data_IF_602929605064
#
_entry.id   IF_602929605064
#
_cell.length_a   1.000
_cell.length_b   1.000
_cell.length_c   1.000
_cell.angle_alpha   90.00
_cell.angle_beta   90.00
_cell.angle_gamma   90.00
#
_symmetry.space_group_name_H-M   'P 1'
#
loop_
_entity.id
_entity.type
_entity.pdbx_description
1 polymer ?
#
# COMPACT_ATOMS: atom_id res chain seq x y z
N UNK A 1 24.73 -6.96 -18.32
CA UNK A 1 24.55 -5.62 -17.49
C UNK A 1 22.97 -5.20 -17.52
N UNK A 2 22.46 -5.43 -19.04
CA UNK A 2 21.34 -5.18 -19.13
C UNK A 2 20.22 -5.73 -18.22
N UNK A 3 19.79 -7.90 -18.45
CA UNK A 3 19.42 -7.94 -17.34
C UNK A 3 19.47 -7.64 -16.30
N UNK A 4 20.22 -7.29 -14.86
CA UNK A 4 20.48 -6.87 -13.90
C UNK A 4 19.61 -5.39 -13.54
N UNK A 5 19.87 -4.61 -15.08
CA UNK A 5 19.00 -3.51 -14.79
C UNK A 5 17.80 -3.28 -14.84
N UNK A 6 17.10 -4.43 -15.99
CA UNK A 6 15.89 -4.80 -15.85
C UNK A 6 15.50 -5.13 -14.58
N UNK A 7 15.96 -6.19 -13.55
CA UNK A 7 15.83 -6.48 -12.62
C UNK A 7 15.22 -5.53 -11.38
N UNK A 8 16.69 -4.86 -11.10
CA UNK A 8 16.43 -3.40 -10.63
C UNK A 8 15.33 -2.53 -10.76
N UNK A 9 14.17 -2.42 -12.07
CA UNK A 9 13.61 -1.04 -12.48
C UNK A 9 12.51 -1.92 -12.21
N UNK A 10 12.06 -3.50 -11.88
CA UNK A 10 10.77 -4.31 -11.66
C UNK A 10 10.84 -4.29 -9.94
N UNK A 11 12.21 -4.41 -9.99
CA UNK A 11 12.12 -4.41 -8.06
C UNK A 11 11.95 -2.72 -7.21
N UNK A 12 12.11 -1.42 -7.86
CA UNK A 12 11.66 -0.54 -7.83
C UNK A 12 10.09 -0.04 -8.13
N UNK A 13 9.86 -0.90 -9.05
CA UNK A 13 8.60 -0.70 -9.37
C UNK A 13 7.42 -1.44 -8.46
N UNK A 14 7.65 -2.23 -7.95
CA UNK A 14 7.28 -3.00 -6.97
C UNK A 14 7.25 -2.89 -5.33
N UNK A 15 8.29 -1.56 -5.68
CA UNK A 15 8.98 -1.09 -3.93
C UNK A 15 8.02 0.34 -4.06
N UNK A 16 7.82 0.61 -5.19
CA UNK A 16 6.71 1.84 -4.88
C UNK A 16 5.39 2.09 -4.72
N UNK A 17 5.04 0.79 -5.43
CA UNK A 17 3.42 0.31 -5.24
C UNK A 17 3.60 -0.29 -3.63
N UNK A 18 3.96 -0.85 -2.91
CA UNK A 18 3.95 -1.37 -1.98
C UNK A 18 3.96 -0.37 -0.65
N UNK A 19 5.43 1.02 -1.55
CA UNK A 19 5.15 1.99 -0.76
C UNK A 19 4.38 2.70 -0.43
N UNK A 20 3.56 2.64 -1.11
CA UNK A 20 2.03 3.53 -1.07
C UNK A 20 1.09 2.57 -0.38
N UNK A 21 0.75 1.21 -0.18
CA UNK A 21 0.03 0.44 0.87
C UNK A 21 0.56 0.45 2.18
N UNK A 22 2.03 0.69 2.50
CA UNK A 22 2.74 0.69 3.30
C UNK A 22 3.17 2.02 4.06
N UNK A 23 2.21 3.20 3.02
CA UNK A 23 2.56 4.32 3.83
C UNK A 23 1.39 4.39 4.14
N UNK A 24 0.18 3.82 3.66
CA UNK A 24 -1.22 3.61 4.53
C UNK A 24 -1.30 3.26 5.69
N UNK A 25 -0.58 1.88 5.75
CA UNK A 25 -0.48 1.36 7.32
C UNK A 25 0.21 1.80 8.42
N UNK A 26 1.35 2.64 7.94
CA UNK A 26 2.06 3.22 8.93
C UNK A 26 1.39 4.87 9.61
N UNK A 27 0.69 5.32 8.17
CA UNK A 27 -0.08 6.36 8.40
C UNK A 27 -1.34 6.14 9.82
N UNK A 28 -1.64 4.67 9.46
CA UNK A 28 -2.94 4.37 10.55
C UNK A 28 -2.61 4.10 11.80
N UNK A 29 -1.27 3.13 11.82
CA UNK A 29 -0.59 2.76 13.11
C UNK A 29 0.18 3.54 13.39
N UNK A 30 0.53 4.87 12.65
CA UNK A 30 1.20 6.07 13.54
C UNK A 30 0.26 6.91 14.53
N UNK A 31 -0.67 7.51 14.24
CA UNK A 31 -1.79 7.58 14.92
C UNK A 31 -2.70 7.21 15.44
N UNK A 32 -2.99 5.77 15.02
CA UNK A 32 -3.87 5.02 16.03
C UNK A 32 -3.75 4.19 16.52
N UNK A 33 -2.47 3.53 16.57
CA UNK A 33 -1.93 2.61 17.15
C UNK A 33 -2.51 1.09 17.36
N UNK A 34 -2.84 1.13 15.74
CA UNK A 34 -3.52 -0.39 15.37
C UNK A 34 -3.19 -0.70 14.24
N UNK A 35 -3.00 -1.83 14.11
CA UNK A 35 -2.61 -2.85 13.31
C UNK A 35 -3.43 -3.46 12.31
N UNK A 36 -4.04 -2.93 11.35
CA UNK A 36 -4.63 -2.52 10.38
C UNK A 36 -4.19 -3.78 9.00
N UNK A 37 -4.94 -4.80 9.61
CA UNK A 37 -4.73 -5.98 8.32
C UNK A 37 -5.46 -6.07 7.41
N UNK A 38 -6.71 -4.92 7.20
CA UNK A 38 -7.82 -4.85 6.12
C UNK A 38 -7.19 -3.60 5.19
N UNK A 39 -5.71 -3.62 5.40
CA UNK A 39 -4.42 -2.41 4.30
C UNK A 39 -4.38 -3.29 3.20
N UNK A 40 -4.38 -4.71 3.09
CA UNK A 40 -4.40 -5.50 2.08
C UNK A 40 -5.65 -5.82 1.03
N UNK A 41 -6.86 -5.13 1.80
CA UNK A 41 -7.79 -5.91 1.29
C UNK A 41 -8.47 -4.66 0.53
N UNK A 42 -8.17 -3.21 0.87
CA UNK A 42 -8.14 -2.44 0.02
C UNK A 42 -7.38 -1.81 -0.89
N UNK A 43 -5.85 -2.86 -0.96
CA UNK A 43 -5.37 -2.53 -2.02
C UNK A 43 -6.32 -4.29 -3.19
N UNK A 44 -6.69 -5.03 -2.62
CA UNK A 44 -7.05 -5.78 -3.85
C UNK A 44 -8.44 -5.75 -4.23
N UNK A 45 -9.58 -4.57 -3.39
CA UNK A 45 -10.22 -3.91 -4.03
C UNK A 45 -9.69 -2.70 -5.06
N UNK A 46 -9.09 -2.31 -4.81
CA UNK A 46 -8.62 -1.36 -5.61
C UNK A 46 -7.96 -1.92 -7.22
N UNK A 47 -7.30 -3.40 -6.82
CA UNK A 47 -7.30 -4.07 -8.29
C UNK A 47 -8.55 -4.68 -8.48
N UNK A 48 -9.58 -5.07 -8.42
CA UNK A 48 -10.78 -5.49 -9.07
C UNK A 48 -11.28 -4.38 -9.64
N UNK A 49 -11.35 -3.22 -8.85
CA UNK A 49 -11.94 -2.08 -9.62
C UNK A 49 -11.57 -1.42 -10.81
N UNK A 50 -9.94 -1.82 -10.86
CA UNK A 50 -9.02 -1.34 -11.60
C UNK A 50 -9.51 -1.95 -12.80
N UNK A 51 -9.24 -3.59 -12.89
CA UNK A 51 -9.96 -4.33 -13.77
C UNK A 51 -11.28 -3.91 -14.50
N UNK A 52 -12.26 -3.42 -13.61
CA UNK A 52 -13.16 -3.24 -14.32
C UNK A 52 -13.43 -1.95 -14.83
N UNK A 53 -12.80 -1.11 -13.95
CA UNK A 53 -12.93 0.48 -14.79
C UNK A 53 -11.68 -0.14 -16.09
N UNK A 54 -11.37 -0.69 -16.50
CA UNK A 54 -9.87 -0.81 -17.75
C UNK A 54 -10.95 -1.33 -19.02
N UNK A 55 -11.77 -2.32 -18.44
CA UNK A 55 -12.52 -3.05 -19.00
C UNK A 55 -13.83 -2.13 -19.83
N UNK A 56 -14.22 -1.56 -19.09
CA UNK A 56 -15.26 -0.41 -19.53
C UNK A 56 -15.17 0.81 -20.16
N UNK A 57 -13.75 1.45 -19.49
CA UNK A 57 -13.02 2.02 -20.56
C UNK A 57 -13.02 1.83 -22.16
N UNK A 58 -12.09 0.69 -22.43
CA UNK A 58 -12.06 0.14 -23.32
C UNK A 58 -12.98 -0.15 -24.12
N UNK A 59 -14.40 -0.91 -23.91
CA UNK A 59 -15.85 -0.67 -23.96
C UNK A 59 -16.03 0.42 -24.64
N UNK A 60 -16.11 1.76 -23.82
CA UNK A 60 -16.45 3.01 -24.18
C UNK A 60 -15.59 3.37 -24.74
N UNK A 61 -15.17 3.28 -25.50
CA UNK A 61 -13.61 3.55 -27.03
C UNK A 61 -12.91 4.82 -25.96
N UNK A 62 -12.58 5.22 -24.56
CA UNK A 62 -11.82 5.97 -23.91
C UNK A 62 -10.52 5.85 -24.31
N UNK A 63 -10.05 6.93 -24.85
CA UNK A 63 -8.18 7.06 -25.03
C UNK A 63 -7.21 6.74 -23.88
N UNK A 64 -6.53 5.66 -24.35
CA UNK A 64 -5.65 5.16 -23.65
C UNK A 64 -4.49 5.65 -23.05
N UNK A 65 -4.48 6.94 -22.98
CA UNK A 65 -3.76 8.23 -22.63
C UNK A 65 -4.23 7.95 -21.06
N UNK A 66 -5.91 8.15 -20.93
CA UNK A 66 -6.51 8.24 -19.47
C UNK A 66 -6.78 7.29 -18.77
N UNK A 67 -6.09 5.92 -19.12
CA UNK A 67 -6.34 4.56 -18.04
C UNK A 67 -5.34 5.14 -17.01
N UNK A 68 -4.40 5.67 -17.28
CA UNK A 68 -3.26 5.86 -15.89
C UNK A 68 -4.20 7.03 -15.12
N UNK A 69 -4.77 8.02 -15.31
CA UNK A 69 -4.96 9.40 -14.27
C UNK A 69 -6.74 8.22 -14.09
N UNK A 70 -7.13 7.78 -14.66
CA UNK A 70 -8.94 7.28 -14.61
C UNK A 70 -8.30 6.13 -13.44
N UNK A 71 -7.37 5.03 -13.24
CA UNK A 71 -7.00 4.02 -12.24
C UNK A 71 -6.57 4.71 -10.76
N UNK A 72 -6.17 6.07 -11.26
CA UNK A 72 -5.65 7.36 -9.60
C UNK A 72 -7.21 6.92 -9.30
N UNK A 73 -7.82 8.09 -10.20
CA UNK A 73 -9.04 8.73 -9.89
C UNK A 73 -10.14 7.45 -9.42
N UNK A 74 -10.03 6.50 -9.87
CA UNK A 74 -11.00 4.87 -8.96
C UNK A 74 -10.04 4.67 -7.85
N UNK A 75 -9.44 4.76 -7.80
CA UNK A 75 -8.45 4.12 -6.37
C UNK A 75 -8.71 5.23 -5.73
N UNK A 76 -8.83 6.84 -5.93
CA UNK A 76 -9.14 7.73 -4.58
C UNK A 76 -10.54 7.73 -4.49
N UNK A 77 -11.54 7.54 -5.40
CA UNK A 77 -12.76 7.28 -5.24
C UNK A 77 -13.09 6.00 -4.08
N UNK A 78 -12.82 5.44 -4.68
CA UNK A 78 -13.19 3.90 -3.24
C UNK A 78 -12.45 3.91 -2.30
N UNK A 79 -11.37 4.81 -2.11
CA UNK A 79 -10.62 5.11 -1.15
C UNK A 79 -12.11 5.76 0.07
N UNK A 80 -12.81 5.90 -0.11
CA UNK A 80 -13.77 7.04 0.71
C UNK A 80 -14.57 5.45 1.03
N UNK A 81 -14.32 4.83 1.07
CA UNK A 81 -15.39 3.72 1.96
C UNK A 81 -14.33 3.78 3.25
N UNK A 82 -13.66 4.15 3.18
CA UNK A 82 -12.71 4.43 4.70
C UNK A 82 -13.65 4.41 5.79
N UNK A 83 -14.41 5.67 5.94
CA UNK A 83 -14.82 6.39 6.82
C UNK A 83 -16.46 5.48 7.33
N UNK A 84 -16.93 5.09 6.87
CA UNK A 84 -17.92 3.97 7.17
C UNK A 84 -17.23 2.49 7.73
N UNK A 85 -15.98 2.04 7.35
CA UNK A 85 -15.04 0.91 7.87
C UNK A 85 -14.31 1.76 8.99
N UNK A 86 -13.84 2.59 9.41
CA UNK A 86 -13.21 2.87 10.50
C UNK A 86 -14.68 3.27 11.37
N UNK A 87 -15.59 3.75 11.28
CA UNK A 87 -16.81 3.91 12.72
C UNK A 87 -16.75 2.30 12.99
N UNK A 88 -17.31 1.67 12.27
CA UNK A 88 -17.13 0.09 12.42
C UNK A 88 -15.66 -0.35 13.20
N UNK A 89 -14.24 -0.01 12.96
CA UNK A 89 -13.37 -0.68 13.45
C UNK A 89 -13.54 0.08 15.43
N UNK A 90 -13.92 1.01 15.76
CA UNK A 90 -14.29 2.33 16.45
C UNK A 90 -14.56 1.73 17.31
N UNK A 91 -15.00 0.63 17.46
CA UNK A 91 -15.65 0.02 18.42
C UNK A 91 -14.71 -0.63 19.20
N UNK A 92 -13.73 -1.04 18.89
CA UNK A 92 -12.69 -2.34 19.17
C UNK A 92 -11.65 -1.16 19.81
N UNK A 93 -11.25 0.24 19.38
CA UNK A 93 -10.13 1.16 19.83
C UNK A 93 -9.83 1.07 20.88
N UNK A 94 -10.62 0.73 21.76
CA UNK A 94 -10.32 0.74 23.62
C UNK A 94 -10.32 -0.82 23.95
N UNK A 95 -10.36 -1.62 22.83
CA UNK A 95 -10.13 -3.29 23.61
C UNK A 95 -8.49 -3.78 22.94
N UNK A 96 -8.51 -4.88 23.82
CA UNK A 96 -7.27 -5.17 23.68
C UNK A 96 -6.44 -5.27 21.82
N UNK A 97 -5.37 -5.53 21.73
CA UNK A 97 -5.13 -5.74 20.57
C UNK A 97 -5.25 -7.12 19.89
N UNK A 98 -4.98 -7.82 20.52
CA UNK A 98 -5.59 -9.27 20.09
C UNK A 98 -6.80 -9.28 19.10
N UNK A 99 -8.19 -8.02 20.13
CA UNK A 99 -9.63 -8.05 19.30
C UNK A 99 -9.45 -6.79 18.08
N UNK A 100 -8.55 -6.14 18.19
CA UNK A 100 -8.11 -5.19 17.13
C UNK A 100 -8.14 -5.47 15.87
N UNK A 101 -6.74 -6.88 16.22
CA UNK A 101 -6.32 -7.97 14.87
C UNK A 101 -7.74 -8.77 14.71
N UNK A 102 -7.95 -9.70 15.06
CA UNK A 102 -9.10 -10.52 14.65
C UNK A 102 -10.04 -9.72 13.97
N UNK A 103 -10.33 -8.50 14.29
CA UNK A 103 -11.48 -7.94 13.63
C UNK A 103 -11.36 -7.06 12.31
N UNK A 104 -9.89 -7.11 12.35
CA UNK A 104 -9.25 -6.25 11.02
C UNK A 104 -9.03 -7.66 10.41
N UNK A 105 -8.43 -8.95 10.70
CA UNK A 105 -8.22 -10.25 9.94
C UNK A 105 -9.69 -10.66 9.25
N UNK A 106 -11.02 -10.61 10.12
CA UNK A 106 -12.29 -10.92 10.06
C UNK A 106 -12.91 -9.87 8.59
N UNK A 107 -11.96 -8.64 8.21
CA UNK A 107 -12.48 -8.01 7.33
C UNK A 107 -12.09 -8.26 6.05
N UNK A 108 -10.71 -8.90 6.37
CA UNK A 108 -10.06 -9.34 5.17
C UNK A 108 -10.66 -10.84 4.29
N UNK A 109 -11.24 -11.41 5.34
CA UNK A 109 -12.11 -12.84 4.67
C UNK A 109 -13.41 -12.15 4.01
N UNK A 110 -13.90 -11.20 4.90
CA UNK A 110 -15.31 -10.59 4.55
C UNK A 110 -14.99 -10.35 2.80
N UNK A 111 -14.32 -9.31 3.12
CA UNK A 111 -13.83 -8.23 1.57
C UNK A 111 -13.55 -9.58 0.46
N UNK A 112 -12.63 -10.77 0.77
CA UNK A 112 -12.42 -11.62 -0.21
C UNK A 112 -13.52 -12.63 -0.43
N UNK A 113 -14.97 -12.76 0.21
CA UNK A 113 -15.92 -13.13 0.02
C UNK A 113 -16.87 -12.22 -1.18
N UNK A 114 -16.57 -10.68 -0.51
CA UNK A 114 -17.19 -10.18 -1.48
C UNK A 114 -16.79 -9.81 -2.71
N UNK A 115 -15.39 -10.11 -3.21
CA UNK A 115 -14.94 -10.29 -4.27
C UNK A 115 -15.31 -11.39 -4.89
N UNK A 116 -15.45 -12.45 -4.14
CA UNK A 116 -15.41 -14.22 -5.03
C UNK A 116 -16.79 -13.97 -5.35
N UNK A 117 -18.19 -13.31 -4.55
CA UNK A 117 -19.65 -12.85 -5.30
C UNK A 117 -19.60 -12.15 -6.13
N UNK A 118 -18.66 -11.32 -6.11
CA UNK A 118 -18.40 -10.01 -7.09
C UNK A 118 -18.55 -10.45 -8.57
N UNK A 119 -16.86 -10.65 -8.29
CA UNK A 119 -16.43 -10.66 -9.86
C UNK A 119 -15.89 -12.55 -9.84
N UNK A 120 -16.22 -13.32 -9.00
CA UNK A 120 -15.60 -15.06 -9.38
C UNK A 120 -14.55 -15.09 -8.61
N UNK A 121 -14.26 -16.78 -8.68
CA UNK A 121 -13.31 -17.10 -8.14
C UNK A 121 -11.97 -16.84 -8.87
N UNK A 122 -12.33 -17.03 -10.60
CA UNK A 122 -11.21 -16.93 -10.90
C UNK A 122 -10.12 -15.44 -11.08
N UNK A 123 -8.90 -15.73 -10.91
CA UNK A 123 -7.95 -14.35 -11.18
C UNK A 123 -8.42 -13.66 -12.59
N UNK A 124 -8.60 -12.29 -12.83
CA UNK A 124 -8.74 -11.22 -13.58
C UNK A 124 -7.24 -11.02 -14.43
N UNK A 125 -6.90 -10.62 -15.41
CA UNK A 125 -5.56 -9.47 -15.49
C UNK A 125 -6.15 -9.15 -17.19
N UNK A 126 -5.70 -8.12 -17.13
CA UNK A 126 -5.54 -6.93 -18.35
C UNK A 126 -4.26 -6.50 -19.08
N UNK A 127 -3.74 -7.45 -19.53
CA UNK A 127 -2.29 -7.03 -20.20
C UNK A 127 -1.88 -6.36 -21.13
N UNK A 128 -3.45 -5.66 -21.94
CA UNK A 128 -3.11 -4.77 -23.41
C UNK A 128 -3.16 -3.27 -22.57
N UNK A 129 -3.20 -2.76 -21.10
CA UNK A 129 -3.14 -1.57 -20.86
C UNK A 129 -1.49 -1.73 -20.23
N UNK A 130 -0.70 -2.60 -20.24
CA UNK A 130 0.88 -2.59 -19.42
C UNK A 130 1.51 -1.74 -20.77
N UNK A 131 0.99 -1.84 -21.93
CA UNK A 131 1.90 -1.32 -22.91
C UNK A 131 1.47 -0.23 -23.89
N UNK A 132 0.37 0.30 -23.32
CA UNK A 132 0.28 1.76 -23.88
C UNK A 132 0.72 2.68 -24.07
N UNK A 133 1.31 2.84 -23.05
CA UNK A 133 2.56 3.85 -22.90
C UNK A 133 3.97 3.70 -23.71
N UNK A 134 4.25 2.44 -24.13
CA UNK A 134 5.28 2.50 -24.86
C UNK A 134 6.00 2.07 -23.86
N UNK A 135 7.58 1.20 -24.90
CA UNK A 135 8.66 0.95 -23.93
C UNK A 135 9.73 2.04 -24.42
N UNK A 136 10.65 2.42 -23.54
CA UNK A 136 11.97 3.11 -23.31
C UNK A 136 12.81 1.60 -23.72
N UNK A 137 13.69 1.42 -25.16
CA UNK A 137 14.58 0.64 -24.89
C UNK A 137 15.50 1.55 -25.53
N UNK A 138 16.59 1.16 -24.84
CA UNK A 138 18.25 1.40 -24.83
C UNK A 138 19.00 0.07 -24.96
N UNK A 139 19.39 0.06 -26.17
CA UNK A 139 20.43 -1.81 -26.10
C UNK A 139 19.02 -3.08 -25.78
N UNK A 140 20.03 -3.57 -24.93
CA UNK A 140 19.07 -4.45 -24.12
C UNK A 140 18.08 -4.09 -23.35
N UNK A 141 18.43 -2.95 -22.71
CA UNK A 141 17.61 -2.48 -21.42
C UNK A 141 16.28 -2.01 -22.08
N UNK A 142 14.80 -2.68 -21.46
CA UNK A 142 14.00 -2.03 -22.00
C UNK A 142 12.99 -1.79 -20.53
N UNK A 143 12.29 -1.12 -20.27
CA UNK A 143 11.79 -0.56 -19.71
C UNK A 143 9.88 -0.09 -19.94
N UNK A 144 9.26 -0.49 -20.13
CA UNK A 144 7.99 0.24 -19.72
C UNK A 144 7.85 1.46 -19.30
N UNK A 145 7.11 2.43 -19.86
CA UNK A 145 6.98 3.84 -19.14
C UNK A 145 5.51 4.13 -18.41
N UNK A 146 4.80 2.71 -18.46
CA UNK A 146 3.89 2.35 -17.44
C UNK A 146 4.14 2.59 -16.08
N UNK A 147 5.45 1.98 -15.86
CA UNK A 147 6.56 1.26 -14.65
C UNK A 147 7.10 2.92 -14.38
N UNK A 148 7.54 4.13 -14.61
CA UNK A 148 8.32 4.39 -14.55
C UNK A 148 7.36 5.78 -14.21
N UNK A 149 5.96 5.77 -14.51
CA UNK A 149 4.61 7.23 -14.62
C UNK A 149 4.65 6.29 -12.87
N UNK A 150 3.91 5.46 -12.67
CA UNK A 150 3.94 4.27 -11.25
C UNK A 150 5.04 5.02 -10.33
N UNK A 151 6.02 4.86 -10.39
CA UNK A 151 7.64 5.53 -9.60
C UNK A 151 7.23 6.47 -9.42
N UNK A 152 7.54 7.40 -10.23
CA UNK A 152 6.94 8.98 -10.55
C UNK A 152 5.94 9.60 -9.41
N UNK A 153 5.02 8.67 -9.43
CA UNK A 153 3.46 8.94 -8.49
C UNK A 153 3.61 9.00 -7.00
N UNK A 154 4.46 7.18 -7.30
CA UNK A 154 4.56 6.88 -5.47
C UNK A 154 5.21 7.97 -4.65
N UNK A 155 6.41 8.28 -5.59
CA UNK A 155 7.40 9.57 -5.42
C UNK A 155 7.09 10.86 -5.04
N UNK A 156 5.84 11.61 -5.90
CA UNK A 156 4.94 12.06 -6.14
C UNK A 156 4.06 12.42 -4.47
N UNK A 157 3.53 10.81 -4.32
CA UNK A 157 2.67 10.64 -3.33
C UNK A 157 3.83 10.99 -1.96
N UNK A 158 4.75 10.04 -1.66
CA UNK A 158 5.73 10.32 -0.66
C UNK A 158 6.16 11.77 0.09
N UNK A 159 6.12 12.22 -1.03
CA UNK A 159 7.17 13.79 -1.11
C UNK A 159 5.65 15.16 -0.88
N UNK A 160 4.46 14.59 -1.31
CA UNK A 160 3.24 15.26 -1.01
C UNK A 160 3.14 14.54 0.20
N UNK A 161 2.83 13.58 0.83
CA UNK A 161 2.00 13.25 2.49
C UNK A 161 3.32 13.64 3.23
N UNK A 162 4.74 13.61 2.92
CA UNK A 162 5.87 14.17 3.81
C UNK A 162 6.13 15.65 4.08
N UNK A 163 5.27 16.58 2.97
CA UNK A 163 5.24 17.59 3.21
C UNK A 163 3.46 18.10 4.56
N UNK A 164 2.84 17.29 3.54
CA UNK A 164 1.51 17.34 4.61
C UNK A 164 1.66 17.02 6.08
N UNK A 165 2.27 16.20 6.25
CA UNK A 165 2.83 15.83 7.40
C UNK A 165 3.27 17.12 8.63
N UNK A 166 4.60 17.52 7.97
CA UNK A 166 5.25 18.42 8.76
C UNK A 166 5.03 20.31 8.44
N UNK A 167 4.49 20.20 7.06
CA UNK A 167 4.44 22.14 6.78
C UNK A 167 3.15 22.52 7.17
N UNK A 168 1.74 21.51 7.00
CA UNK A 168 0.45 21.93 7.68
C UNK A 168 0.27 21.60 9.02
N UNK A 169 -1.03 22.68 8.89
CA UNK A 169 -1.61 22.50 10.66
C UNK A 169 -1.73 21.16 10.85
N UNK A 170 -2.94 20.64 10.18
CA UNK A 170 -3.31 19.34 10.03
C UNK A 170 -2.63 18.33 10.24
N UNK A 171 -1.18 18.10 9.95
CA UNK A 171 -0.16 17.47 10.21
C UNK A 171 0.18 17.17 11.53
N UNK A 172 0.54 19.11 11.40
CA UNK A 172 1.26 19.19 13.28
C UNK A 172 -0.06 18.76 14.43
N UNK A 173 -1.99 18.48 14.18
CA UNK A 173 -2.67 18.01 15.09
C UNK A 173 -2.35 16.47 14.75
N UNK A 174 -2.08 15.80 14.15
CA UNK A 174 -2.02 14.45 13.64
C UNK A 174 -0.79 13.81 14.35
N UNK A 175 0.17 14.57 14.25
CA UNK A 175 1.48 14.38 15.25
C UNK A 175 1.04 14.10 16.64
N UNK A 176 0.43 15.71 17.21
CA UNK A 176 -0.11 15.56 18.70
C UNK A 176 -0.63 14.53 19.10
N UNK A 177 -1.82 14.46 18.30
CA UNK A 177 -2.56 12.93 18.26
C UNK A 177 -1.92 11.36 18.68
N UNK A 178 -0.54 11.67 17.83
CA UNK A 178 0.16 10.40 17.38
C UNK A 178 0.76 10.59 18.50
N UNK A 179 1.03 11.65 19.30
CA UNK A 179 2.17 11.20 20.85
C UNK A 179 1.41 11.23 22.32
N UNK A 180 0.24 11.86 22.11
CA UNK A 180 -0.60 12.08 23.22
C UNK A 180 -2.43 12.30 22.74
N UNK A 181 -3.47 11.22 22.93
CA UNK A 181 -4.55 10.92 22.41
C UNK A 181 -5.13 11.86 23.76
N UNK A 182 -4.90 11.67 24.55
CA UNK A 182 -5.80 12.50 25.98
C UNK A 182 -5.17 13.74 25.97
N UNK A 183 -4.34 14.23 25.42
CA UNK A 183 -3.54 15.85 25.28
C UNK A 183 -4.33 16.15 24.45
N UNK A 184 -4.37 15.69 23.33
CA UNK A 184 -4.67 16.50 22.16
C UNK A 184 -6.97 16.90 22.13
N UNK A 185 -6.95 15.68 23.18
CA UNK A 185 -8.71 15.76 23.68
C UNK A 185 -8.38 16.92 24.55
N UNK A 186 -8.13 16.67 25.61
CA UNK A 186 -8.35 18.05 26.03
C UNK A 186 -7.67 19.52 25.95
N UNK A 187 -7.34 19.74 24.95
CA UNK A 187 -7.00 20.81 23.94
C UNK A 187 -8.02 21.11 23.12
N UNK A 188 -9.21 20.26 23.08
CA UNK A 188 -10.03 20.13 22.32
C UNK A 188 -9.92 19.87 20.74
N UNK A 189 -8.95 19.03 20.39
CA UNK A 189 -8.63 18.31 18.79
C UNK A 189 -10.18 17.19 18.83
N UNK A 190 -10.79 17.28 17.95
CA UNK A 190 -11.55 16.22 17.69
C UNK A 190 -10.87 15.03 16.99
N UNK A 191 -10.66 14.37 18.28
CA UNK A 191 -9.64 13.17 17.53
C UNK A 191 -10.43 11.63 17.07
N UNK A 192 -12.01 11.79 16.99
CA UNK A 192 -12.85 10.98 16.32
C UNK A 192 -12.47 11.41 14.76
N UNK A 193 -12.89 12.66 14.64
CA UNK A 193 -12.02 13.05 13.00
C UNK A 193 -11.16 13.38 12.50
N UNK A 194 -9.80 12.86 13.28
CA UNK A 194 -8.64 12.46 12.82
C UNK A 194 -8.42 11.48 12.71
N UNK A 195 -9.14 10.28 13.27
CA UNK A 195 -8.49 8.63 13.37
C UNK A 195 -9.17 8.43 11.46
N UNK A 196 -10.60 8.84 11.91
CA UNK A 196 -11.49 8.95 10.24
C UNK A 196 -10.54 9.68 9.23
N UNK A 197 -10.06 10.45 9.21
CA UNK A 197 -9.40 11.30 8.40
C UNK A 197 -7.77 10.51 7.46
N UNK A 198 -7.50 10.12 8.65
CA UNK A 198 -6.06 9.08 8.79
C UNK A 198 -6.34 7.73 8.05
N UNK A 199 -7.41 6.85 8.40
CA UNK A 199 -8.05 5.69 8.04
C UNK A 199 -8.46 5.99 6.98
N UNK A 200 -8.81 7.11 6.20
CA UNK A 200 -9.35 7.55 4.99
C UNK A 200 -8.25 7.64 4.11
N UNK A 201 -7.46 8.47 4.09
CA UNK A 201 -6.19 8.42 3.32
C UNK A 201 -5.26 7.05 3.47
N UNK A 202 -5.16 6.22 4.22
CA UNK A 202 -4.88 5.13 4.15
C UNK A 202 -5.25 3.78 3.02
N UNK A 203 -6.94 4.34 3.51
CA UNK A 203 -7.86 3.18 2.59
C UNK A 203 -7.18 3.77 0.83
N UNK A 204 -7.64 5.28 0.39
CA UNK A 204 -6.91 5.84 -0.93
C UNK A 204 -5.69 5.65 -1.15
N UNK A 205 -4.62 5.31 -0.33
CA UNK A 205 -3.25 5.07 -0.92
C UNK A 205 -3.47 3.73 -1.57
N UNK A 206 -4.24 2.92 -0.22
CA UNK A 206 -4.10 1.34 -0.87
C UNK A 206 -4.96 0.56 -1.83
N UNK A 207 -6.16 1.20 -1.94
CA UNK A 207 -7.11 1.20 -3.10
C UNK A 207 -6.35 1.96 -4.51
N UNK A 208 -5.53 2.95 -4.33
CA UNK A 208 -4.68 3.14 -5.25
C UNK A 208 -3.60 2.15 -5.88
N UNK A 209 -3.14 1.93 -4.57
CA UNK A 209 -2.01 1.39 -5.12
C UNK A 209 -2.55 0.01 -6.02
N UNK A 210 -3.54 -0.80 -5.20
CA UNK A 210 -3.92 -2.16 -5.65
C UNK A 210 -4.58 -1.85 -7.24
N UNK A 211 -5.34 -0.41 -8.03
CA UNK A 211 -5.13 0.14 -9.08
C UNK A 211 -4.44 -0.12 -10.15
N UNK A 212 -3.30 0.99 -9.48
CA UNK A 212 -1.97 0.79 -10.37
C UNK A 212 -1.37 -0.80 -10.54
N UNK A 213 -1.85 -1.39 -10.00
CA UNK A 213 -0.51 -2.80 -9.94
C UNK A 213 -1.64 -3.66 -11.37
N UNK A 214 -2.82 -3.19 -11.68
CA UNK A 214 -3.45 -3.88 -12.54
C UNK A 214 -3.23 -4.14 -13.75
N UNK A 215 -1.98 -2.99 -14.24
CA UNK A 215 -1.80 -3.43 -15.73
C UNK A 215 -0.26 -4.77 -15.63
N UNK A 216 0.14 -4.53 -14.51
CA UNK A 216 0.98 -5.58 -14.60
C UNK A 216 0.98 -7.16 -13.69
N UNK A 217 -0.33 -7.17 -12.66
CA UNK A 217 -0.42 -8.32 -12.01
C UNK A 217 -1.82 -8.74 -12.15
N UNK A 218 -2.34 -10.03 -12.24
CA UNK A 218 -3.27 -10.49 -12.12
C UNK A 218 -4.24 -10.09 -11.04
N UNK A 219 -5.73 -9.86 -10.66
CA UNK A 219 -6.54 -9.48 -9.40
C UNK A 219 -7.04 -11.21 -9.02
N UNK A 220 -6.35 -11.36 -7.85
CA UNK A 220 -6.92 -12.42 -7.54
C UNK A 220 -7.42 -12.80 -6.04
N UNK A 221 -8.05 -13.49 -5.64
CA UNK A 221 -8.71 -13.57 -4.21
C UNK A 221 -7.60 -13.91 -3.02
N UNK A 222 -6.06 -14.20 -3.56
CA UNK A 222 -5.16 -13.87 -2.01
C UNK A 222 -4.47 -13.02 -1.80
N UNK A 223 -4.50 -12.18 -3.20
CA UNK A 223 -3.58 -11.04 -3.39
C UNK A 223 -3.85 -9.96 -1.76
N UNK A 224 -4.88 -9.90 -1.24
CA UNK A 224 -5.13 -9.26 -0.23
C UNK A 224 -4.11 -9.96 0.96
N UNK A 225 -4.09 -10.86 1.12
CA UNK A 225 -3.39 -11.26 2.35
C UNK A 225 -2.08 -11.23 1.74
N UNK A 226 -1.29 -11.98 0.90
CA UNK A 226 -0.43 -11.36 0.43
C UNK A 226 0.50 -10.43 0.46
N UNK A 227 -0.43 -8.90 0.05
CA UNK A 227 0.35 -8.03 -0.03
C UNK A 227 0.21 -7.71 1.22
N UNK A 228 -0.76 -7.52 2.25
CA UNK A 228 -0.75 -6.82 3.54
C UNK A 228 0.66 -7.51 4.54
N UNK A 229 0.89 -9.14 4.02
CA UNK A 229 2.26 -9.67 4.86
C UNK A 229 3.33 -9.00 4.02
N UNK A 230 3.74 -8.52 3.20
CA UNK A 230 4.74 -7.81 2.40
C UNK A 230 4.40 -6.25 2.99
N UNK A 231 3.53 -5.24 2.67
CA UNK A 231 4.08 -4.12 3.42
C UNK A 231 4.10 -4.39 4.80
N UNK A 232 3.39 -5.15 5.83
CA UNK A 232 3.39 -5.57 7.51
C UNK A 232 5.10 -5.57 7.44
N UNK A 233 6.14 -6.17 6.56
CA UNK A 233 7.46 -6.96 6.69
C UNK A 233 7.82 -5.24 6.23
N UNK A 234 7.37 -4.47 4.91
CA UNK A 234 8.78 -3.21 4.86
C UNK A 234 7.99 -2.15 6.14
N UNK A 235 6.54 -2.58 7.00
CA UNK A 235 6.76 -1.10 7.80
C UNK A 235 7.47 -1.68 9.18
N UNK A 236 7.58 -2.93 9.22
CA UNK A 236 8.63 -4.25 10.28
C UNK A 236 10.13 -3.14 10.33
N UNK A 237 10.47 -3.30 9.15
CA UNK A 237 11.53 -3.36 8.33
C UNK A 237 12.11 -1.42 8.54
N UNK A 238 10.49 -1.00 8.15
CA UNK A 238 11.25 0.43 8.18
C UNK A 238 11.26 0.91 9.80
N UNK A 239 10.46 0.23 10.35
CA UNK A 239 10.11 1.14 11.77
C UNK A 239 9.04 1.22 12.27
N UNK A 240 8.23 1.32 12.63
CA UNK A 240 6.47 1.30 13.52
C UNK A 240 6.43 2.39 13.53
N UNK A 241 5.22 3.25 12.45
CA UNK A 241 5.22 4.80 12.74
C UNK A 241 6.59 5.94 11.81
N UNK A 242 7.03 4.95 11.12
CA UNK A 242 8.18 6.20 10.75
C UNK A 242 8.10 5.81 9.00
N UNK A 243 7.30 7.06 8.53
CA UNK A 243 7.18 7.34 6.66
C UNK A 243 8.75 7.43 6.39
N UNK A 244 9.77 7.57 6.61
CA UNK A 244 11.18 7.75 5.71
C UNK A 244 11.44 6.14 5.97
N UNK A 245 11.15 5.41 7.15
CA UNK A 245 11.30 3.76 7.08
C UNK A 245 10.55 3.26 6.37
N UNK A 246 9.46 4.04 6.03
CA UNK A 246 8.23 3.23 5.64
C UNK A 246 9.18 2.99 3.73
N UNK A 247 9.35 4.38 3.52
CA UNK A 247 10.16 4.55 2.23
C UNK A 247 11.44 3.13 1.83
N UNK A 248 12.27 3.13 3.26
CA UNK A 248 13.75 2.43 2.54
C UNK A 248 12.93 0.60 2.72
N UNK A 249 12.08 0.41 3.71
CA UNK A 249 11.69 -0.44 3.73
C UNK A 249 10.80 -1.28 2.63
N UNK A 250 10.00 -0.63 1.82
CA UNK A 250 9.42 -1.11 0.62
C UNK A 250 10.60 -1.05 -0.59
N UNK A 251 11.68 -0.10 -0.56
CA UNK A 251 12.88 -0.45 -1.11
C UNK A 251 13.90 -1.41 -1.42
N UNK A 252 14.05 -1.64 0.20
CA UNK A 252 14.88 -2.95 0.28
C UNK A 252 13.80 -4.43 0.11
N UNK A 253 12.49 -4.43 0.51
CA UNK A 253 11.78 -5.49 0.28
C UNK A 253 11.33 -5.95 -1.05
N UNK A 254 11.35 -4.73 -1.77
CA UNK A 254 11.10 -4.69 -3.34
C UNK A 254 12.13 -4.92 -4.38
N UNK A 255 13.41 -4.55 -3.78
CA UNK A 255 14.76 -5.03 -4.76
C UNK A 255 15.24 -6.62 -4.29
N UNK A 256 14.51 -7.08 -2.82
CA UNK A 256 15.18 -8.77 -2.63
C UNK A 256 14.24 -9.31 -3.38
N UNK A 257 13.04 -9.17 -3.16
CA UNK A 257 11.60 -9.70 -4.31
C UNK A 257 12.32 -9.82 -5.64
N UNK A 258 12.56 -8.68 -6.24
CA UNK A 258 12.82 -8.79 -7.98
C UNK A 258 14.47 -9.80 -7.75
N UNK A 259 15.42 -9.14 -7.00
CA UNK A 259 16.70 -10.48 -7.08
C UNK A 259 16.27 -11.88 -6.77
N UNK A 260 15.33 -12.46 -5.85
CA UNK A 260 14.63 -13.79 -5.95
C UNK A 260 13.89 -14.36 -6.45
N UNK A 261 12.97 -13.61 -6.95
CA UNK A 261 11.92 -13.91 -8.36
C UNK A 261 13.52 -14.79 -9.53
N UNK A 262 14.30 -13.69 -9.42
CA UNK A 262 15.21 -14.23 -10.92
C UNK A 262 16.49 -15.31 -10.30
N UNK A 263 16.78 -15.13 -9.28
CA UNK A 263 18.01 -16.09 -8.63
C UNK A 263 17.89 -17.70 -8.08
N UNK A 264 16.72 -17.22 -7.13
CA UNK A 264 15.73 -18.15 -6.42
C UNK A 264 14.33 -18.47 -6.35
N UNK A 265 13.43 -18.82 -7.41
CA UNK A 265 11.85 -18.43 -7.79
C UNK A 265 11.49 -19.14 -6.62
N UNK A 266 11.46 -20.38 -5.95
CA UNK A 266 11.15 -21.12 -4.93
C UNK A 266 11.20 -20.28 -3.82
N UNK A 267 12.33 -19.47 -3.38
CA UNK A 267 12.87 -18.79 -2.14
C UNK A 267 12.10 -17.43 -2.29
N UNK A 268 10.95 -16.45 -2.68
CA UNK A 268 11.12 -15.03 -3.29
C UNK A 268 9.88 -15.07 -1.85
N UNK A 269 9.09 -15.56 -1.58
CA UNK A 269 8.50 -15.52 -0.24
C UNK A 269 9.49 -15.35 1.37
N UNK A 270 9.90 -16.74 1.00
CA UNK A 270 11.44 -16.60 1.92
C UNK A 270 11.84 -15.69 2.55
N UNK A 271 12.48 -15.44 1.22
CA UNK A 271 13.65 -14.56 1.48
C UNK A 271 13.22 -13.08 2.05
N UNK A 272 12.10 -12.77 1.95
CA UNK A 272 11.34 -11.56 2.57
C UNK A 272 11.48 -11.83 4.13
N UNK A 273 10.89 -12.88 4.66
CA UNK A 273 10.88 -13.77 6.39
C UNK A 273 12.43 -13.57 7.00
N UNK A 274 13.43 -14.02 5.88
CA UNK A 274 14.47 -14.13 6.27
C UNK A 274 15.23 -12.78 6.92
N UNK A 275 14.63 -11.99 5.92
CA UNK A 275 14.97 -10.45 6.20
C UNK A 275 14.15 -9.49 7.39
N UNK A 276 12.91 -9.50 7.31
CA UNK A 276 12.34 -9.27 8.27
C UNK A 276 12.82 -9.50 10.08
N UNK A 277 13.31 -11.24 9.61
CA UNK A 277 13.91 -11.62 11.27
C UNK A 277 15.70 -11.30 11.14
N UNK A 278 16.59 -11.36 10.36
CA UNK A 278 17.32 -10.36 10.22
C UNK A 278 17.26 -8.92 10.84
N UNK A 279 16.70 -8.20 10.31
CA UNK A 279 16.16 -6.93 10.53
C UNK A 279 15.77 -7.07 12.16
N UNK A 280 15.20 -7.51 12.71
CA UNK A 280 14.28 -7.63 14.00
C UNK A 280 15.73 -7.64 15.15
N UNK A 281 16.60 -9.16 14.63
CA UNK A 281 17.36 -9.29 15.28
C UNK A 281 18.68 -8.58 15.98
N UNK A 282 18.76 -7.65 14.93
CA UNK A 282 19.86 -7.36 14.77
C UNK A 282 19.47 -5.26 15.49
N UNK A 283 18.02 -4.66 14.67
CA UNK A 283 17.43 -3.33 15.13
C UNK A 283 16.06 -3.79 15.21
N UNK A 284 15.49 -4.17 16.76
CA UNK A 284 14.15 -4.62 17.24
C UNK A 284 13.15 -3.53 16.81
N UNK A 285 13.80 -2.15 17.21
CA UNK A 285 12.83 -0.94 16.68
C UNK A 285 12.94 -0.32 15.08
N UNK A 286 12.94 -1.52 14.39
CA UNK A 286 13.12 -1.52 13.08
C UNK A 286 14.74 -0.34 12.41
N UNK A 287 14.58 0.16 11.26
CA UNK A 287 16.02 0.67 10.96
C UNK A 287 15.51 2.41 11.25
N UNK A 288 14.72 3.11 11.04
CA UNK A 288 13.95 4.06 11.58
C UNK A 288 12.87 4.40 12.97
N UNK A 289 12.83 3.29 13.34
CA UNK A 289 12.30 3.43 14.68
C UNK A 289 12.44 4.18 16.29
N UNK A 290 12.04 4.36 16.65
CA UNK A 290 12.35 5.57 18.16
C UNK A 290 12.51 3.96 18.86
N UNK A 291 13.85 3.27 19.64
CA UNK A 291 14.07 2.72 20.53
C UNK A 291 13.13 3.10 21.86
N UNK A 292 12.09 2.08 22.29
CA UNK A 292 11.36 2.38 23.88
C UNK A 292 11.83 2.85 24.40
N UNK A 293 11.78 4.12 25.21
CA UNK A 293 12.24 4.54 26.40
C UNK A 293 12.53 3.79 27.60
#
# INVERSE_FOLDING_TARGET
MSAFANILAGGVFHAAVLFLVAAGLQLVFGVQKIVNLACGSFYALGAYFGVTFITYAHQAGVSDWLILPGLILSGILLGFIGPPLERMLRTVYDRDESFQLLLTFALVLMFQDVFKFVWGANPRSLDSAYLVYGTISVGDFSLPVYNLLVILAAIGVAAGLGAFLQRTNYGRILRATAENRGMAEALGVDVRRVYATVFTVGAVLGTTAGALVVPTAAASLDMAVEFVVEAFAVVVIGGLGSMRGALAGALIVGLIRALSIVFFPEFEVLAIYVIVIGVLLLRPAGLFGRAPA
#
